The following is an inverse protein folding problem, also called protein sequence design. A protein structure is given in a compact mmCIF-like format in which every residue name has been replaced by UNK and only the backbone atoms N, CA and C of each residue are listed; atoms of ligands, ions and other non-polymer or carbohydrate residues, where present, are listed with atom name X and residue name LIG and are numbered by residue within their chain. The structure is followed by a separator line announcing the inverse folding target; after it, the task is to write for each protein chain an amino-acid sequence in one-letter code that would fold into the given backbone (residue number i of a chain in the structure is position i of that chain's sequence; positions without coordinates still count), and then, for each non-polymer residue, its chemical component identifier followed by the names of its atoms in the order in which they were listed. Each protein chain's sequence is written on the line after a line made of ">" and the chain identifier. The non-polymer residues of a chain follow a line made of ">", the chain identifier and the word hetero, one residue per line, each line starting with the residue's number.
data_IF_453407042551
#
_entry.id   IF_453407042551
#
_cell.length_a   1.000
_cell.length_b   1.000
_cell.length_c   1.000
_cell.angle_alpha   90.00
_cell.angle_beta   90.00
_cell.angle_gamma   90.00
#
_symmetry.space_group_name_H-M   'P 1'
#
loop_
_entity.id
_entity.type
_entity.pdbx_description
1 polymer ?
#
# COMPACT_ATOMS: atom_id res chain seq x y z
N UNK A 1 12.73 -17.21 -11.58
CA UNK A 1 11.12 -16.99 -12.24
C UNK A 1 10.27 -17.98 -11.62
N UNK A 2 10.20 -19.15 -11.47
CA UNK A 2 8.79 -19.32 -10.57
C UNK A 2 8.28 -19.00 -9.14
N UNK A 3 9.31 -18.83 -8.86
CA UNK A 3 9.15 -19.24 -6.73
C UNK A 3 8.73 -17.50 -7.00
N UNK A 4 8.99 -16.77 -7.80
CA UNK A 4 7.96 -15.17 -7.92
C UNK A 4 6.80 -15.21 -8.24
N UNK A 5 6.62 -15.91 -9.37
CA UNK A 5 5.27 -16.06 -9.52
C UNK A 5 4.18 -16.62 -8.66
N UNK A 6 4.77 -18.21 -8.09
CA UNK A 6 4.18 -18.53 -6.87
C UNK A 6 4.07 -17.53 -5.61
N UNK A 7 4.67 -16.74 -5.43
CA UNK A 7 4.67 -15.86 -4.32
C UNK A 7 3.63 -14.78 -4.75
N UNK A 8 3.45 -14.31 -6.13
CA UNK A 8 2.23 -13.30 -6.14
C UNK A 8 1.66 -13.96 -8.00
N UNK A 9 0.89 -14.40 -7.42
CA UNK A 9 0.14 -15.64 -8.45
C UNK A 9 -0.99 -14.74 -9.55
N UNK A 10 -1.23 -13.98 -9.05
CA UNK A 10 -2.28 -13.12 -9.39
C UNK A 10 -2.52 -12.46 -10.39
N UNK A 11 -3.41 -12.00 -11.69
CA UNK A 11 -3.10 -11.10 -13.07
C UNK A 11 -3.75 -9.74 -11.86
N UNK A 12 -3.21 -9.29 -11.22
CA UNK A 12 -2.79 -7.96 -10.91
C UNK A 12 -2.46 -6.80 -11.37
N UNK A 13 -2.98 -6.37 -12.33
CA UNK A 13 -2.62 -5.08 -13.36
C UNK A 13 -1.87 -4.42 -12.33
N UNK A 14 -0.58 -3.59 -12.75
CA UNK A 14 -0.29 -2.03 -12.11
C UNK A 14 -1.11 -0.99 -12.61
N UNK A 15 -2.06 -0.35 -11.32
CA UNK A 15 -2.62 0.97 -11.86
C UNK A 15 -2.07 2.05 -10.42
N UNK A 16 -1.99 3.35 -11.42
CA UNK A 16 -1.41 4.74 -10.59
C UNK A 16 -2.81 5.79 -10.40
N UNK A 17 -2.77 6.24 -9.51
CA UNK A 17 -3.85 7.11 -9.20
C UNK A 17 -3.75 8.58 -8.54
N UNK A 18 -4.26 9.07 -8.56
CA UNK A 18 -4.27 10.07 -7.26
C UNK A 18 -5.62 10.17 -5.95
N UNK A 19 -4.98 9.98 -4.68
CA UNK A 19 -5.47 9.99 -3.47
C UNK A 19 -5.46 11.39 -2.81
N UNK A 20 -6.30 11.91 -1.78
CA UNK A 20 -6.13 12.96 -0.89
C UNK A 20 -5.28 11.87 0.27
N UNK A 21 -4.77 12.77 0.84
CA UNK A 21 -4.38 12.02 2.55
C UNK A 21 -5.77 11.42 3.32
N UNK A 22 -6.44 12.03 3.54
CA UNK A 22 -7.96 11.44 3.78
C UNK A 22 -8.26 10.22 3.83
N UNK A 23 -8.40 10.12 2.33
CA UNK A 23 -8.78 9.06 1.97
C UNK A 23 -7.51 7.78 1.94
N UNK A 24 -6.11 8.07 1.67
CA UNK A 24 -5.28 7.44 2.22
C UNK A 24 -5.49 6.86 3.94
N UNK A 25 -5.93 7.88 4.81
CA UNK A 25 -6.07 7.53 6.18
C UNK A 25 -6.95 6.45 6.09
N UNK A 26 -7.94 6.95 5.56
CA UNK A 26 -9.40 5.91 5.50
C UNK A 26 -8.96 4.24 5.55
N UNK A 27 -7.63 4.31 4.50
CA UNK A 27 -6.91 2.56 3.89
C UNK A 27 -6.46 2.18 4.73
N UNK A 28 -5.85 3.22 5.57
CA UNK A 28 -5.16 2.65 6.88
C UNK A 28 -5.55 2.51 7.98
N UNK A 29 -7.02 3.29 8.28
CA UNK A 29 -7.64 2.64 8.89
C UNK A 29 -8.51 1.34 8.84
N UNK A 30 -8.92 1.02 7.73
CA UNK A 30 -9.56 -0.31 7.04
C UNK A 30 -8.14 -1.46 7.42
N UNK A 31 -7.14 -0.91 7.16
CA UNK A 31 -6.05 -2.10 7.18
C UNK A 31 -5.65 -2.55 9.32
N UNK A 32 -5.89 -1.42 9.52
CA UNK A 32 -5.69 -1.26 10.89
C UNK A 32 -6.62 -2.01 11.87
N UNK A 33 -7.72 -2.27 10.76
CA UNK A 33 -9.13 -2.99 11.33
C UNK A 33 -8.77 -4.72 11.66
N UNK A 34 -7.71 -4.94 11.24
CA UNK A 34 -7.15 -6.45 10.85
C UNK A 34 -7.97 -7.27 10.36
N UNK A 35 -9.18 -7.04 9.54
CA UNK A 35 -10.12 -7.50 8.79
C UNK A 35 -9.63 -8.70 7.81
N UNK A 36 -8.75 -8.12 6.74
CA UNK A 36 -8.09 -7.77 5.72
C UNK A 36 -6.46 -8.51 5.61
N UNK A 37 -6.18 -7.57 7.18
CA UNK A 37 -4.50 -7.60 7.20
C UNK A 37 -4.10 -6.25 6.62
N UNK A 38 -3.19 -5.48 7.41
CA UNK A 38 -2.81 -4.31 6.83
C UNK A 38 -2.17 -4.08 5.63
N UNK A 39 -1.79 -3.03 4.96
CA UNK A 39 -1.72 -2.88 3.59
C UNK A 39 -0.12 -3.07 3.94
N UNK A 40 0.86 -3.69 2.70
CA UNK A 40 1.98 -2.99 2.66
C UNK A 40 2.51 -2.00 1.74
N UNK A 41 3.57 -1.45 2.83
CA UNK A 41 4.00 0.00 2.09
C UNK A 41 5.20 0.59 1.18
N UNK A 42 5.42 1.16 0.46
CA UNK A 42 6.79 1.37 0.10
C UNK A 42 7.95 2.01 0.92
N UNK A 43 8.80 2.25 0.46
CA UNK A 43 9.90 2.88 1.75
C UNK A 43 9.64 4.30 1.87
N UNK A 44 10.13 5.44 3.08
CA UNK A 44 8.88 6.36 3.65
C UNK A 44 7.94 6.66 3.68
N UNK A 45 6.81 5.81 3.57
CA UNK A 45 5.58 5.60 4.12
C UNK A 45 5.63 5.28 5.42
N UNK A 46 5.39 5.69 6.62
CA UNK A 46 5.41 5.19 7.91
C UNK A 46 4.38 4.94 8.44
N UNK A 47 3.90 4.31 9.34
CA UNK A 47 2.44 4.08 9.98
C UNK A 47 2.34 3.61 11.19
N UNK A 48 2.07 3.77 12.20
CA UNK A 48 1.96 3.17 13.38
C UNK A 48 0.46 2.63 13.61
N UNK A 49 -0.14 2.07 13.84
CA UNK A 49 -1.73 1.92 14.71
C UNK A 49 -1.35 1.28 16.01
N UNK A 50 -2.40 0.99 16.99
CA UNK A 50 -2.74 0.47 18.06
C UNK A 50 -3.95 -0.49 17.88
N UNK A 51 -4.31 -1.47 17.97
CA UNK A 51 -4.92 -2.38 17.84
C UNK A 51 -5.52 -2.56 18.77
N UNK A 52 -5.53 -2.19 20.16
CA UNK A 52 -6.32 -2.33 21.36
C UNK A 52 -7.67 -1.18 21.22
N UNK A 53 -7.41 0.66 20.73
CA UNK A 53 -8.48 1.33 19.88
C UNK A 53 -9.31 0.78 19.42
N UNK A 54 -10.99 1.32 19.37
CA UNK A 54 -12.21 0.92 18.82
C UNK A 54 -11.54 0.97 17.37
N UNK A 55 -12.35 0.23 15.97
CA UNK A 55 -12.16 0.19 14.93
C UNK A 55 -11.96 1.61 14.31
N UNK A 56 -11.28 2.22 13.41
CA UNK A 56 -11.34 3.54 12.60
C UNK A 56 -11.00 4.55 13.53
N UNK A 57 -10.14 4.33 14.56
CA UNK A 57 -9.52 5.00 15.60
C UNK A 57 -8.23 4.22 15.83
N UNK A 58 -7.80 3.52 15.16
CA UNK A 58 -6.49 3.04 15.40
C UNK A 58 -5.32 3.67 14.99
N UNK A 59 -5.12 4.19 13.99
CA UNK A 59 -4.44 4.80 13.29
C UNK A 59 -3.30 5.90 13.95
N UNK A 60 -2.24 5.90 14.54
CA UNK A 60 -1.59 6.81 15.84
C UNK A 60 -0.61 7.91 15.09
N UNK A 61 0.12 7.24 14.35
CA UNK A 61 1.20 8.18 13.28
C UNK A 61 0.83 7.14 11.60
N UNK A 62 0.30 8.28 10.75
CA UNK A 62 0.73 7.88 9.42
C UNK A 62 1.85 8.96 9.11
N UNK A 63 2.73 8.61 7.83
CA UNK A 63 3.74 9.83 7.79
C UNK A 63 4.37 9.39 6.42
N UNK A 64 5.11 10.54 5.59
CA UNK A 64 5.49 10.49 3.97
C UNK A 64 6.93 10.84 4.62
N UNK A 65 8.01 10.66 4.11
CA UNK A 65 9.21 10.89 3.76
C UNK A 65 9.67 11.82 5.53
N UNK A 66 9.11 11.29 6.18
CA UNK A 66 9.19 11.93 8.11
C UNK A 66 7.82 13.33 8.24
N UNK A 67 7.19 13.16 6.96
CA UNK A 67 5.89 14.63 6.67
C UNK A 67 4.66 13.67 7.26
N UNK A 68 4.06 14.43 8.48
CA UNK A 68 2.36 14.18 8.33
C UNK A 68 1.70 13.71 7.06
N UNK A 69 1.28 12.81 6.89
CA UNK A 69 0.04 12.96 5.89
C UNK A 69 -1.31 13.83 6.08
N UNK A 70 -1.05 15.27 5.28
CA UNK A 70 -2.24 15.97 5.47
C UNK A 70 -3.64 15.78 4.52
N UNK A 71 -4.69 15.86 5.50
CA UNK A 71 -5.78 15.14 4.47
C UNK A 71 -6.17 15.98 3.56
N UNK A 72 -5.74 17.17 3.02
CA UNK A 72 -6.08 17.69 1.95
C UNK A 72 -5.18 17.77 1.07
N UNK A 73 -4.02 17.25 1.02
CA UNK A 73 -3.35 17.16 -0.01
C UNK A 73 -3.15 15.61 -1.09
N UNK A 74 -2.78 16.33 -2.34
CA UNK A 74 -3.07 14.73 -3.07
C UNK A 74 -1.65 14.15 -3.36
N UNK A 75 -1.43 13.28 -3.26
CA UNK A 75 -1.01 12.00 -3.54
C UNK A 75 -1.01 11.39 -4.13
N UNK A 76 -0.17 11.24 -5.68
CA UNK A 76 0.09 9.94 -6.49
C UNK A 76 0.59 9.19 -5.91
N UNK A 77 -0.01 7.69 -6.38
CA UNK A 77 0.58 6.35 -5.73
C UNK A 77 0.36 5.04 -6.90
N UNK A 78 0.93 4.30 -6.64
CA UNK A 78 1.02 3.16 -7.33
C UNK A 78 0.24 1.78 -6.40
N UNK A 79 -1.00 1.26 -7.03
CA UNK A 79 -1.36 0.14 -6.42
C UNK A 79 -1.73 -1.17 -7.57
N UNK A 80 -2.41 -2.11 -7.59
CA UNK A 80 -2.29 -3.26 -8.31
C UNK A 80 -4.42 -3.33 -8.42
N UNK A 81 -4.88 -3.77 -9.65
CA UNK A 81 -6.19 -3.62 -10.21
C UNK A 81 -6.96 -4.09 -8.88
N UNK A 82 -7.00 -5.33 -8.33
CA UNK A 82 -7.84 -5.67 -7.25
C UNK A 82 -8.26 -4.53 -5.74
N UNK A 83 -6.80 -4.30 -5.25
CA UNK A 83 -7.00 -3.03 -4.74
C UNK A 83 -7.79 -1.54 -4.91
N UNK A 84 -6.97 -1.20 -6.60
CA UNK A 84 -7.57 -0.48 -6.93
C UNK A 84 -9.34 -0.69 -7.23
N UNK A 85 -9.97 -1.29 -7.63
CA UNK A 85 -11.40 -1.92 -7.79
C UNK A 85 -11.80 -2.00 -6.31
N UNK A 86 -11.59 -2.32 -4.74
CA UNK A 86 -11.90 -2.05 -3.70
C UNK A 86 -12.02 -3.55 -3.24
N UNK A 87 -11.09 -4.14 -3.68
CA UNK A 87 -10.61 -5.58 -2.77
C UNK A 87 -10.35 -5.35 -1.25
N UNK A 88 -10.56 -6.30 -0.59
CA UNK A 88 -10.47 -6.57 1.10
C UNK A 88 -11.37 -5.59 1.55
N UNK A 89 -12.40 -4.85 0.80
CA UNK A 89 -12.93 -3.95 1.23
C UNK A 89 -12.43 -2.31 1.53
N UNK A 90 -11.22 -2.36 0.62
CA UNK A 90 -10.28 -0.91 1.21
C UNK A 90 -10.76 -0.08 -0.01
N UNK A 91 -12.33 0.85 -0.14
CA UNK A 91 -13.08 1.02 -0.85
C UNK A 91 -12.50 2.54 -1.10
N UNK A 92 -12.02 3.28 -0.48
CA UNK A 92 -11.56 4.41 -0.54
C UNK A 92 -10.54 4.39 -2.02
N UNK A 93 -10.24 3.49 -2.47
CA UNK A 93 -9.60 3.19 -3.86
C UNK A 93 -10.25 3.53 -4.80
N UNK A 94 -11.40 2.95 -4.57
CA UNK A 94 -12.17 3.22 -6.06
C UNK A 94 -12.76 4.58 -6.19
N UNK A 95 -12.22 5.90 -5.24
CA UNK A 95 -12.31 7.06 -5.55
C UNK A 95 -11.11 7.37 -5.77
N UNK A 96 -10.32 7.25 -6.00
CA UNK A 96 -8.80 7.54 -6.86
C UNK A 96 -8.98 8.28 -8.02
N UNK A 97 -8.75 9.99 -8.46
CA UNK A 97 -8.57 10.08 -9.89
C UNK A 97 -7.38 10.33 -10.23
N UNK A 98 -7.53 10.18 -11.96
CA UNK A 98 -6.23 10.22 -12.29
C UNK A 98 -5.87 9.06 -12.65
N UNK A 99 -6.63 8.30 -13.05
CA UNK A 99 -6.64 6.63 -12.89
C UNK A 99 -6.05 6.03 -14.31
N UNK A 100 -4.75 5.44 -14.16
CA UNK A 100 -4.67 4.76 -15.20
C UNK A 100 -3.64 3.56 -14.90
N UNK A 101 -4.16 2.07 -15.82
CA UNK A 101 -3.74 0.92 -15.92
C UNK A 101 -3.12 0.55 -16.77
N UNK A 102 -2.00 -0.45 -16.53
CA UNK A 102 -0.93 -0.72 -17.47
C UNK A 102 -1.87 -2.13 -17.50
N UNK A 103 -2.26 -2.64 -18.91
CA UNK A 103 -3.11 -3.96 -19.17
C UNK A 103 -1.70 -4.63 -19.53
N UNK A 104 -1.82 -6.02 -18.66
CA UNK A 104 -1.19 -7.35 -18.72
C UNK A 104 0.12 -7.05 -18.32
N UNK A 105 0.63 -5.65 -17.12
CA UNK A 105 1.35 -6.00 -16.58
C UNK A 105 1.38 -6.26 -15.02
N UNK A 106 1.86 -7.37 -14.51
CA UNK A 106 0.99 -7.83 -13.36
C UNK A 106 2.21 -6.96 -12.30
N UNK A 107 1.97 -7.79 -10.83
CA UNK A 107 2.88 -7.34 -9.52
C UNK A 107 4.02 -8.16 -9.81
N UNK A 108 4.24 -9.65 -10.38
CA UNK A 108 5.34 -11.08 -10.36
C UNK A 108 6.57 -9.95 -11.60
N UNK A 109 5.58 -9.24 -12.46
CA UNK A 109 6.48 -8.66 -13.53
C UNK A 109 7.07 -7.74 -13.12
N UNK A 110 6.45 -6.73 -12.08
CA UNK A 110 7.20 -5.70 -11.59
C UNK A 110 7.99 -6.13 -10.50
N UNK A 111 8.04 -6.99 -9.71
CA UNK A 111 9.39 -7.44 -8.76
C UNK A 111 9.91 -8.15 -9.88
N UNK A 112 10.00 -9.19 -10.98
CA UNK A 112 11.03 -9.11 -11.73
C UNK A 112 11.99 -8.08 -12.46
N UNK A 113 10.81 -7.06 -12.85
CA UNK A 113 11.70 -5.91 -13.29
C UNK A 113 12.44 -5.25 -12.63
N UNK A 114 11.93 -4.45 -11.16
CA UNK A 114 12.77 -4.46 -10.17
C UNK A 114 14.19 -5.10 -10.12
N UNK A 115 14.47 -6.52 -9.79
CA UNK A 115 15.71 -6.50 -9.84
C UNK A 115 16.49 -6.84 -11.26
N UNK A 116 15.68 -6.80 -12.25
CA UNK A 116 16.32 -6.42 -13.42
C UNK A 116 17.23 -5.32 -14.11
N UNK A 117 16.39 -3.95 -13.39
CA UNK A 117 16.88 -2.52 -13.44
C UNK A 117 18.40 -2.40 -12.49
N UNK A 118 18.72 -3.77 -11.75
CA UNK A 118 19.59 -3.53 -10.86
C UNK A 118 19.86 -3.25 -9.12
N UNK A 119 18.49 -3.33 -8.88
CA UNK A 119 18.19 -3.21 -7.34
C UNK A 119 18.52 -4.94 -7.01
N UNK A 120 18.67 -4.51 -5.33
CA UNK A 120 18.80 -5.67 -5.00
C UNK A 120 18.37 -5.30 -3.62
N UNK A 121 17.53 -6.82 -2.84
CA UNK A 121 17.23 -7.02 -1.69
C UNK A 121 18.16 -5.84 -0.85
N UNK A 122 17.72 -5.26 0.57
CA UNK A 122 18.56 -4.08 1.37
C UNK A 122 18.42 -4.67 2.72
N UNK A 123 18.58 -4.20 3.61
CA UNK A 123 18.39 -4.33 5.21
C UNK A 123 17.74 -4.00 5.58
N UNK A 124 17.16 -2.52 5.08
CA UNK A 124 15.77 -2.28 5.39
C UNK A 124 14.25 -2.47 5.13
N UNK A 125 14.53 -3.20 3.82
CA UNK A 125 13.21 -4.02 3.33
C UNK A 125 13.45 -5.49 4.41
N UNK A 126 14.25 -6.00 4.59
CA UNK A 126 14.06 -7.24 5.71
C UNK A 126 13.89 -7.01 7.29
N UNK A 127 14.44 -6.09 7.74
CA UNK A 127 14.07 -5.35 8.99
C UNK A 127 13.12 -4.30 9.28
N UNK A 128 12.86 -3.71 8.24
CA UNK A 128 12.27 -1.96 8.18
C UNK A 128 10.39 -2.60 8.78
N UNK A 129 10.44 -2.02 10.39
CA UNK A 129 8.76 -2.07 10.61
C UNK A 129 7.91 -1.04 10.12
N UNK A 130 7.82 -0.86 8.61
CA UNK A 130 6.83 0.20 7.71
C UNK A 130 5.17 0.38 8.26
N UNK A 131 4.83 -0.81 8.88
CA UNK A 131 3.82 -0.67 9.30
C UNK A 131 3.72 -1.60 10.87
N UNK A 132 3.10 -0.84 11.63
CA UNK A 132 3.84 -1.53 13.14
C UNK A 132 2.18 -1.57 14.26
N UNK A 133 1.99 -2.24 15.05
CA UNK A 133 1.41 -2.29 16.03
C UNK A 133 1.94 -1.67 17.64
N UNK A 134 1.68 -0.69 18.06
CA UNK A 134 2.58 -0.20 19.44
C UNK A 134 1.90 -0.31 20.84
N UNK A 135 0.69 -1.60 20.47
CA UNK A 135 -0.09 -1.79 21.67
C UNK A 135 0.63 -2.53 22.45
#
# INVERSE_FOLDING_TARGET
>A
MGGVISTFPFPNELVTMELTGKQLRSLMEHGASLSNGVLQVSKGLEMKYDSSKPVGQRVITLTLNGKPIEDATVYSIATQSFLADGGDGFTAFTEGKARNTTGGYYVYHAVVDYFKAGNTITDEQINGMRVKDIK
#
